data_IF_153428981010
#
_entry.id   IF_153428981010
#
_cell.length_a   1.000
_cell.length_b   1.000
_cell.length_c   1.000
_cell.angle_alpha   90.00
_cell.angle_beta   90.00
_cell.angle_gamma   90.00
#
_symmetry.space_group_name_H-M   'P 1'
#
loop_
_entity.id
_entity.type
_entity.pdbx_description
1 polymer ?
#
# COMPACT_ATOMS: atom_id res chain seq x y z
N UNK A 1 7.98 33.44 -22.29
CA UNK A 1 8.12 32.39 -21.42
C UNK A 1 6.75 32.45 -20.65
N UNK A 2 5.64 33.22 -20.78
CA UNK A 2 4.59 32.87 -20.60
C UNK A 2 3.48 31.65 -20.73
N UNK A 3 3.87 31.39 -21.75
CA UNK A 3 3.35 30.03 -22.52
C UNK A 3 3.88 28.36 -22.41
N UNK A 4 5.31 28.91 -21.82
CA UNK A 4 6.23 27.56 -21.08
C UNK A 4 5.78 27.84 -19.80
N UNK A 5 5.55 28.73 -18.89
CA UNK A 5 5.05 28.97 -18.01
C UNK A 5 3.82 28.31 -17.48
N UNK A 6 2.63 28.25 -18.36
CA UNK A 6 1.56 27.73 -18.42
C UNK A 6 1.23 26.17 -19.07
N UNK A 7 2.15 26.02 -19.73
CA UNK A 7 2.17 24.34 -20.28
C UNK A 7 3.06 23.47 -19.44
N UNK A 8 4.05 24.65 -18.36
CA UNK A 8 4.29 23.44 -17.30
C UNK A 8 3.58 23.46 -16.35
N UNK A 9 2.74 24.41 -15.99
CA UNK A 9 1.41 24.46 -14.71
C UNK A 9 0.46 23.09 -15.11
N UNK A 10 -0.14 23.28 -16.56
CA UNK A 10 -0.69 22.28 -17.27
C UNK A 10 -0.18 20.96 -16.76
N UNK A 11 0.64 20.79 -17.24
CA UNK A 11 1.95 19.54 -17.35
C UNK A 11 1.75 19.03 -15.47
N UNK A 12 1.84 19.73 -14.72
CA UNK A 12 2.20 19.87 -13.25
C UNK A 12 0.42 19.37 -12.61
N UNK A 13 -0.67 19.66 -13.02
CA UNK A 13 -1.58 19.52 -12.70
C UNK A 13 -2.65 18.18 -13.47
N UNK A 14 -2.21 17.97 -14.62
CA UNK A 14 -2.16 16.94 -15.33
C UNK A 14 -1.38 15.54 -14.69
N UNK A 15 0.28 15.44 -14.34
CA UNK A 15 0.84 14.31 -13.77
C UNK A 15 -0.18 14.51 -12.10
N UNK A 16 -0.65 15.24 -11.62
CA UNK A 16 -1.65 15.47 -10.12
C UNK A 16 -2.91 14.45 -10.03
N UNK A 17 -3.33 14.97 -11.51
CA UNK A 17 -4.65 14.04 -12.10
C UNK A 17 -4.20 12.32 -11.85
N UNK A 18 -3.29 12.17 -13.01
CA UNK A 18 -2.70 11.04 -13.33
C UNK A 18 -2.07 10.11 -12.06
N UNK A 19 -1.46 10.81 -10.96
CA UNK A 19 -1.24 10.21 -10.04
C UNK A 19 -2.47 10.07 -9.17
N UNK A 20 -3.05 10.58 -8.84
CA UNK A 20 -4.35 10.03 -8.00
C UNK A 20 -5.38 9.27 -8.56
N UNK A 21 -5.56 9.11 -10.35
CA UNK A 21 -6.23 8.25 -10.82
C UNK A 21 -5.60 6.75 -10.44
N UNK A 22 -4.10 6.76 -10.89
CA UNK A 22 -3.64 5.28 -10.26
C UNK A 22 -3.43 4.77 -8.69
N UNK A 23 -3.66 6.00 -8.13
CA UNK A 23 -3.63 5.48 -6.68
C UNK A 23 -5.13 4.97 -6.13
N UNK A 24 -6.21 5.81 -6.61
CA UNK A 24 -7.35 5.36 -6.65
C UNK A 24 -7.48 3.85 -7.33
N UNK A 25 -7.53 3.54 -8.53
CA UNK A 25 -7.17 2.11 -9.20
C UNK A 25 -6.20 0.99 -8.23
N UNK A 26 -5.21 1.46 -7.79
CA UNK A 26 -4.60 0.53 -6.98
C UNK A 26 -5.36 0.39 -5.55
N UNK A 27 -6.17 0.93 -5.08
CA UNK A 27 -6.94 0.93 -3.89
C UNK A 27 -8.29 0.14 -4.03
N UNK A 28 -8.48 0.37 -4.75
CA UNK A 28 -10.09 0.04 -5.77
C UNK A 28 -10.03 -1.09 -6.77
N UNK A 29 -8.61 -1.96 -6.53
CA UNK A 29 -7.93 -2.67 -7.85
C UNK A 29 -9.23 -4.18 -7.58
N UNK A 30 -9.94 -4.78 -6.99
CA UNK A 30 -10.72 -5.78 -7.26
C UNK A 30 -11.93 -5.40 -7.75
N UNK A 31 -11.93 -4.23 -8.20
CA UNK A 31 -13.07 -3.62 -9.50
C UNK A 31 -11.86 -3.96 -10.86
N UNK A 32 -10.74 -3.56 -10.94
CA UNK A 32 -9.59 -3.41 -12.03
C UNK A 32 -9.75 -5.06 -12.21
N UNK A 33 -9.56 -5.94 -11.19
CA UNK A 33 -9.27 -7.32 -11.67
C UNK A 33 -10.56 -8.45 -12.33
N UNK A 34 -11.76 -7.48 -11.71
CA UNK A 34 -12.94 -8.34 -11.69
C UNK A 34 -13.57 -7.94 -13.06
N UNK A 35 -13.28 -7.23 -13.58
CA UNK A 35 -13.91 -6.64 -14.95
C UNK A 35 -13.42 -7.40 -16.13
N UNK A 36 -14.18 -7.83 -17.18
CA UNK A 36 -14.47 -8.63 -17.80
C UNK A 36 -13.49 -8.26 -18.99
N UNK A 37 -13.04 -6.75 -19.24
CA UNK A 37 -12.38 -6.25 -19.96
C UNK A 37 -11.32 -5.87 -19.85
N UNK A 38 -10.89 -6.42 -18.37
CA UNK A 38 -9.47 -5.58 -17.84
C UNK A 38 -7.91 -6.23 -19.03
N UNK A 39 -8.38 -7.13 -19.66
CA UNK A 39 -7.39 -7.20 -20.98
C UNK A 39 -7.32 -6.73 -22.00
N UNK A 40 -8.26 -5.46 -21.91
CA UNK A 40 -8.16 -4.68 -23.16
C UNK A 40 -7.80 -3.30 -22.86
N UNK A 41 -7.27 -3.21 -21.44
CA UNK A 41 -6.27 -2.35 -20.84
C UNK A 41 -4.56 -1.90 -21.84
N UNK A 42 -4.63 -0.72 -22.00
CA UNK A 42 -3.31 -0.43 -22.66
C UNK A 42 -2.43 -1.19 -21.72
N UNK A 43 -1.10 -1.96 -22.14
CA UNK A 43 -0.31 -2.85 -21.73
C UNK A 43 0.89 -2.00 -21.09
N UNK A 44 0.91 -0.76 -21.09
CA UNK A 44 1.77 0.44 -20.30
C UNK A 44 1.03 0.91 -19.33
N UNK A 45 -0.35 0.96 -19.35
CA UNK A 45 -1.13 1.37 -18.08
C UNK A 45 -0.75 -0.05 -16.52
N UNK A 46 -1.32 -0.90 -17.62
CA UNK A 46 -0.84 -2.34 -16.95
C UNK A 46 0.63 -2.86 -15.65
N UNK A 47 1.44 -2.27 -17.04
CA UNK A 47 2.96 -2.46 -16.21
C UNK A 47 3.05 -1.68 -15.08
N UNK A 48 2.60 -0.22 -15.67
CA UNK A 48 2.60 0.85 -14.25
C UNK A 48 1.79 0.61 -12.95
N UNK A 49 0.72 -0.04 -13.46
CA UNK A 49 -0.20 -0.31 -12.07
C UNK A 49 -0.07 -1.74 -11.12
N UNK A 50 0.91 -2.33 -12.04
CA UNK A 50 1.48 -3.99 -11.06
C UNK A 50 3.22 -3.30 -11.32
N UNK A 51 3.52 -2.97 -11.45
CA UNK A 51 4.77 -2.22 -10.57
C UNK A 51 4.83 -1.48 -8.95
N UNK A 52 3.50 -1.13 -8.73
CA UNK A 52 3.37 -0.48 -7.83
C UNK A 52 2.76 -1.36 -6.57
N UNK A 53 4.13 -0.68 -4.93
CA UNK A 53 3.97 -1.33 -4.25
C UNK A 53 2.94 -1.27 -3.11
N UNK A 54 1.85 -0.31 -3.25
CA UNK A 54 0.05 0.05 -2.79
C UNK A 54 -1.09 -0.78 -3.56
N UNK A 55 -0.50 -1.33 -4.68
CA UNK A 55 -1.72 -1.95 -5.72
C UNK A 55 -2.55 -3.56 -4.37
N UNK A 56 -3.47 -3.02 -3.82
CA UNK A 56 -4.30 -3.50 -3.19
C UNK A 56 -4.94 -5.02 -3.81
N UNK A 57 -4.35 -5.66 -3.68
CA UNK A 57 -5.09 -7.18 -4.09
C UNK A 57 -4.79 -8.27 -3.06
N UNK A 58 -5.87 -9.35 -2.84
CA UNK A 58 -5.91 -10.08 -1.93
C UNK A 58 -4.89 -10.94 -2.22
N UNK A 59 -4.00 -11.40 -3.40
CA UNK A 59 -3.39 -12.75 -3.53
C UNK A 59 -2.87 -12.18 -5.11
N UNK A 60 -2.00 -12.53 -5.09
CA UNK A 60 -1.11 -12.34 -6.37
C UNK A 60 -0.98 -13.33 -7.39
N UNK A 61 -1.83 -14.29 -6.69
CA UNK A 61 -2.53 -15.56 -7.87
C UNK A 61 -3.99 -15.00 -8.77
N UNK A 62 -4.23 -14.13 -8.75
CA UNK A 62 -5.42 -13.29 -9.05
C UNK A 62 -4.93 -12.83 -10.22
N UNK A 63 -3.26 -11.92 -10.25
CA UNK A 63 -2.84 -11.65 -11.77
C UNK A 63 -2.33 -12.81 -12.44
N UNK A 64 -1.81 -14.18 -12.04
CA UNK A 64 -1.49 -15.06 -12.83
C UNK A 64 -2.37 -15.63 -13.60
N UNK A 65 -3.96 -16.07 -12.86
CA UNK A 65 -4.86 -16.55 -13.12
C UNK A 65 -5.35 -15.68 -14.66
N UNK A 66 -4.87 -14.38 -14.81
CA UNK A 66 -5.72 -13.63 -15.83
C UNK A 66 -4.85 -14.09 -16.93
N UNK A 67 -3.43 -15.09 -17.56
CA UNK A 67 -2.92 -15.68 -17.98
C UNK A 67 -2.51 -15.14 -19.49
N UNK A 68 -2.71 -13.86 -20.31
CA UNK A 68 -2.79 -13.21 -21.23
C UNK A 68 -2.01 -11.75 -20.55
N UNK A 69 -1.09 -11.94 -19.47
CA UNK A 69 -0.13 -11.34 -18.77
C UNK A 69 0.85 -11.97 -19.11
N UNK A 70 1.25 -13.28 -19.81
CA UNK A 70 3.05 -13.18 -19.79
C UNK A 70 4.11 -12.28 -19.61
N UNK A 71 3.88 -11.40 -20.74
CA UNK A 71 5.18 -10.08 -20.55
C UNK A 71 4.76 -9.73 -19.56
N UNK A 72 4.59 -9.92 -18.06
CA UNK A 72 4.28 -8.91 -16.86
C UNK A 72 4.73 -9.93 -15.85
N UNK A 73 4.96 -11.19 -15.81
CA UNK A 73 5.57 -12.56 -15.16
C UNK A 73 6.58 -11.38 -13.97
N UNK A 74 7.46 -10.71 -14.72
CA UNK A 74 8.82 -10.33 -13.63
C UNK A 74 8.09 -9.54 -12.90
N UNK A 75 6.80 -9.18 -12.73
CA UNK A 75 5.94 -8.05 -11.56
C UNK A 75 4.65 -8.80 -11.36
N UNK A 76 4.96 -10.13 -11.27
CA UNK A 76 3.97 -11.06 -9.75
C UNK A 76 5.08 -11.80 -8.93
N UNK A 77 4.72 -11.06 -7.74
CA UNK A 77 5.28 -11.32 -6.55
C UNK A 77 4.80 -13.05 -5.84
N UNK A 78 5.87 -13.62 -7.17
CA UNK A 78 5.48 -15.53 -6.82
C UNK A 78 5.68 -15.87 -5.71
N UNK A 79 6.67 -15.13 -4.85
CA UNK A 79 7.05 -15.80 -3.57
C UNK A 79 5.92 -15.59 -2.45
N UNK A 80 4.83 -14.46 -2.51
CA UNK A 80 3.90 -14.11 -1.66
C UNK A 80 2.77 -15.00 -2.10
N UNK A 81 2.64 -15.87 -3.31
CA UNK A 81 1.69 -16.78 -3.29
C UNK A 81 1.79 -18.23 -2.66
N UNK A 82 0.72 -18.99 -1.69
CA UNK A 82 0.80 -19.86 -1.15
C UNK A 82 1.70 -20.98 -1.63
N UNK A 83 2.59 -21.75 -0.74
CA UNK A 83 2.91 -23.20 -1.35
C UNK A 83 1.88 -24.33 -2.00
N UNK A 84 0.75 -23.77 -1.57
CA UNK A 84 -0.71 -25.15 -2.06
C UNK A 84 -1.15 -24.07 -3.25
N UNK A 85 -1.49 -23.21 -3.72
CA UNK A 85 -1.51 -22.26 -4.98
C UNK A 85 -0.49 -22.62 -6.04
N UNK A 86 0.74 -22.11 -5.14
CA UNK A 86 2.09 -22.67 -6.44
C UNK A 86 1.63 -23.77 -6.91
N UNK A 87 1.85 -25.39 -6.12
CA UNK A 87 1.65 -26.47 -6.77
C UNK A 87 0.77 -26.90 -7.18
N UNK A 88 -0.17 -26.00 -6.91
CA UNK A 88 -1.64 -26.15 -7.32
C UNK A 88 -2.38 -25.93 -9.12
N UNK A 89 -2.01 -24.61 -8.96
CA UNK A 89 -2.54 -23.48 -10.01
C UNK A 89 -1.21 -23.04 -10.82
N UNK A 90 -0.17 -22.88 -10.25
CA UNK A 90 1.21 -22.31 -11.45
C UNK A 90 2.23 -23.26 -11.34
N UNK A 91 2.79 -24.08 -10.71
CA UNK A 91 3.30 -25.30 -10.97
C UNK A 91 2.81 -26.22 -12.29
N UNK A 92 1.77 -26.72 -12.50
CA UNK A 92 1.53 -27.30 -13.76
C UNK A 92 1.68 -26.58 -15.18
N UNK A 93 1.90 -25.13 -15.03
CA UNK A 93 2.34 -24.14 -15.99
C UNK A 93 3.61 -23.69 -15.96
N UNK A 94 4.46 -24.23 -15.21
CA UNK A 94 5.97 -24.55 -14.95
C UNK A 94 6.98 -24.07 -16.31
N UNK A 95 6.77 -24.64 -17.71
CA UNK A 95 7.06 -24.60 -18.43
C UNK A 95 6.28 -23.21 -19.50
N UNK A 96 5.92 -22.76 -19.41
CA UNK A 96 5.80 -20.67 -19.38
C UNK A 96 6.01 -19.91 -18.45
N UNK A 97 7.43 -20.25 -17.45
CA UNK A 97 7.69 -19.75 -16.49
C UNK A 97 9.84 -20.12 -16.76
N UNK A 98 9.94 -19.16 -16.50
CA UNK A 98 12.02 -19.44 -16.48
C UNK A 98 12.36 -20.19 -15.19
N UNK A 99 13.59 -21.44 -15.84
CA UNK A 99 13.01 -22.26 -15.19
C UNK A 99 14.00 -21.89 -13.58
N UNK A 100 14.59 -20.66 -13.45
CA UNK A 100 15.47 -20.46 -12.59
C UNK A 100 14.59 -19.77 -11.25
N UNK A 101 13.37 -19.30 -12.07
CA UNK A 101 12.12 -18.65 -11.38
C UNK A 101 11.25 -19.83 -10.31
N UNK A 102 11.16 -20.44 -11.38
CA UNK A 102 10.13 -22.21 -10.77
C UNK A 102 11.44 -22.69 -9.40
N UNK A 103 12.13 -22.88 -9.66
CA UNK A 103 13.44 -23.70 -8.60
C UNK A 103 13.53 -22.85 -7.32
N UNK A 104 13.55 -21.50 -7.91
CA UNK A 104 13.57 -20.75 -6.18
C UNK A 104 12.24 -20.63 -5.96
N UNK A 105 11.36 -20.79 -6.67
CA UNK A 105 9.93 -20.75 -5.36
C UNK A 105 9.79 -21.67 -4.89
N UNK A 106 10.55 -23.07 -5.55
CA UNK A 106 10.48 -24.34 -4.80
C UNK A 106 11.01 -24.60 -3.82
N UNK A 107 12.34 -23.90 -3.74
CA UNK A 107 13.20 -23.85 -2.88
C UNK A 107 12.08 -23.10 -1.52
N UNK A 108 12.24 -21.74 -2.20
CA UNK A 108 11.43 -20.54 -1.04
C UNK A 108 10.19 -21.81 0.01
N UNK A 109 9.99 -22.67 -0.52
CA UNK A 109 8.38 -23.01 0.13
C UNK A 109 9.43 -24.56 0.77
N UNK A 110 10.06 -25.02 0.37
CA UNK A 110 10.69 -26.50 0.81
C UNK A 110 11.63 -26.42 2.24
N UNK A 111 12.16 -24.83 2.02
CA UNK A 111 12.94 -24.80 2.90
C UNK A 111 13.31 -23.25 2.90
N UNK A 112 12.33 -22.84 4.18
CA UNK A 112 12.19 -21.27 4.12
C UNK A 112 13.28 -20.46 5.32
N UNK A 113 14.13 -21.25 5.57
CA UNK A 113 14.50 -20.68 6.65
C UNK A 113 16.77 -20.76 5.88
N UNK A 114 16.67 -21.08 4.38
CA UNK A 114 17.33 -21.07 3.64
C UNK A 114 17.87 -19.74 3.16
N UNK A 115 18.82 -18.82 3.12
CA UNK A 115 18.69 -17.66 2.32
C UNK A 115 19.35 -18.05 1.04
N UNK A 116 18.26 -17.37 0.59
CA UNK A 116 18.47 -17.55 -1.21
C UNK A 116 19.03 -16.23 -1.20
N UNK A 117 20.38 -15.77 -2.68
CA UNK A 117 20.72 -15.07 -2.32
C UNK A 117 19.88 -13.99 -3.59
N UNK A 118 18.89 -13.69 -3.62
CA UNK A 118 17.26 -13.56 -4.73
C UNK A 118 16.87 -12.16 -4.11
N UNK A 119 17.03 -11.20 -5.30
CA UNK A 119 16.30 -9.93 -4.97
C UNK A 119 14.69 -10.20 -4.97
N UNK A 120 14.21 -10.86 -3.79
CA UNK A 120 12.48 -10.98 -3.31
C UNK A 120 12.33 -9.33 -3.57
N UNK A 121 10.97 -9.27 -4.56
CA UNK A 121 10.32 -8.46 -3.77
C UNK A 121 9.14 -8.30 -2.92
N UNK A 122 9.30 -6.99 -1.82
CA UNK A 122 8.07 -7.11 -0.86
C UNK A 122 6.83 -7.44 -1.07
N UNK A 123 5.62 -8.03 -0.49
CA UNK A 123 4.66 -8.58 -0.54
C UNK A 123 3.95 -6.59 -0.81
N UNK A 124 2.55 -6.65 -1.61
CA UNK A 124 1.76 -5.26 -1.71
C UNK A 124 1.26 -5.23 -0.72
N UNK A 125 1.80 -3.96 0.03
CA UNK A 125 0.59 -3.37 0.90
C UNK A 125 -0.44 -2.76 0.66
N UNK A 126 -1.57 -3.52 1.00
CA UNK A 126 -2.80 -3.39 0.85
C UNK A 126 -3.41 -2.36 2.36
N UNK A 127 -3.50 -1.35 2.15
CA UNK A 127 -4.07 -0.50 3.03
C UNK A 127 -5.60 -1.03 3.46
N UNK A 128 -6.02 -1.50 3.57
CA UNK A 128 -7.76 -1.96 3.82
C UNK A 128 -7.88 -2.44 5.03
N UNK A 129 -7.80 -1.45 5.88
CA UNK A 129 -8.69 -2.23 7.21
C UNK A 129 -10.51 -1.93 7.04
N UNK A 130 -10.63 -2.48 8.24
CA UNK A 130 -12.68 -2.89 8.72
C UNK A 130 -12.73 -1.14 9.20
N UNK A 131 -11.39 -0.23 9.54
CA UNK A 131 -11.47 1.18 10.06
C UNK A 131 -11.62 1.94 9.39
N UNK A 132 -10.58 1.74 8.22
CA UNK A 132 -10.26 3.01 7.22
C UNK A 132 -10.06 2.56 5.54
N UNK A 133 -10.07 2.99 4.56
CA UNK A 133 -9.64 2.92 3.67
C UNK A 133 -8.45 3.76 2.95
N UNK A 134 -8.13 3.80 1.74
CA UNK A 134 -7.50 4.44 1.05
C UNK A 134 -7.53 5.60 0.71
N UNK A 135 -8.98 5.77 0.64
CA UNK A 135 -9.66 7.47 0.59
C UNK A 135 -9.45 8.38 1.81
N UNK A 136 -9.77 8.02 2.85
CA UNK A 136 -9.05 7.96 4.10
C UNK A 136 -7.89 8.46 4.39
N UNK A 137 -7.14 7.52 3.89
CA UNK A 137 -5.45 7.94 3.69
C UNK A 137 -5.07 9.19 2.83
N UNK A 138 -5.85 9.25 2.01
CA UNK A 138 -5.33 10.08 0.98
C UNK A 138 -5.67 11.38 1.37
N UNK A 139 -7.15 11.54 2.53
CA UNK A 139 -7.65 12.63 2.86
C UNK A 139 -5.82 12.97 4.26
N UNK A 140 -6.32 11.98 5.30
CA UNK A 140 -5.06 12.25 6.35
C UNK A 140 -3.83 12.96 5.28
N UNK A 141 -3.01 11.98 4.30
CA UNK A 141 -2.13 12.53 3.75
C UNK A 141 -1.88 14.14 3.35
N UNK A 142 -3.09 14.00 3.06
CA UNK A 142 -3.51 15.74 2.42
C UNK A 142 -3.20 16.84 3.44
N UNK A 143 -3.84 16.21 4.55
CA UNK A 143 -3.51 17.38 6.21
C UNK A 143 -2.28 17.45 6.51
N UNK A 144 -1.19 16.16 6.27
CA UNK A 144 -0.23 16.08 6.94
C UNK A 144 1.23 16.30 5.68
N UNK A 145 0.69 16.24 4.88
CA UNK A 145 2.22 16.59 3.76
C UNK A 145 1.50 17.69 2.48
N UNK A 146 1.71 18.66 3.58
CA UNK A 146 1.64 20.48 2.78
C UNK A 146 2.30 20.49 1.18
N UNK A 147 3.66 19.19 1.00
CA UNK A 147 3.66 19.23 -0.40
C UNK A 147 3.99 17.76 -0.63
N UNK A 148 3.41 17.60 -2.11
CA UNK A 148 4.07 16.17 -3.17
C UNK A 148 5.42 15.33 -2.17
N UNK A 149 5.11 14.50 -1.48
CA UNK A 149 6.13 13.62 -1.07
C UNK A 149 5.43 12.13 -0.93
N UNK A 150 5.55 11.18 -1.51
CA UNK A 150 5.20 9.63 -1.20
C UNK A 150 5.48 9.75 0.23
N UNK A 151 4.38 8.96 1.26
CA UNK A 151 4.79 9.15 2.28
C UNK A 151 4.43 7.49 2.69
N UNK A 152 5.97 7.16 2.67
CA UNK A 152 5.67 5.13 2.97
C UNK A 152 5.15 4.88 4.17
N UNK A 153 3.86 4.49 4.20
CA UNK A 153 2.99 4.83 5.31
C UNK A 153 2.96 2.87 5.91
N UNK A 154 4.00 3.05 6.97
CA UNK A 154 4.26 1.54 6.92
C UNK A 154 2.84 1.99 8.59
N UNK A 155 1.87 0.67 8.12
CA UNK A 155 1.27 0.03 8.75
C UNK A 155 1.52 -0.80 10.11
N UNK A 156 1.76 -0.10 11.22
CA UNK A 156 1.46 -1.26 12.60
C UNK A 156 0.26 -1.10 12.93
N UNK A 157 -0.63 -2.15 12.58
CA UNK A 157 -1.64 -2.61 13.85
C UNK A 157 -1.16 -2.77 15.27
N UNK A 158 -1.04 -1.73 16.19
CA UNK A 158 -1.02 -1.99 17.35
C UNK A 158 -1.66 -2.76 18.55
N UNK A 159 -2.62 -1.99 19.15
CA UNK A 159 -3.45 -2.45 20.03
C UNK A 159 -5.01 -2.30 19.97
N UNK A 160 -5.66 -3.00 20.88
CA UNK A 160 -7.10 -2.57 21.09
C UNK A 160 -7.19 -2.36 22.08
N UNK A 161 -7.84 -1.31 22.58
CA UNK A 161 -7.86 -1.12 24.33
C UNK A 161 -9.52 -0.25 24.41
N UNK A 162 -10.02 -0.59 25.21
CA UNK A 162 -11.43 -0.30 25.68
C UNK A 162 -12.69 0.20 24.78
N UNK A 163 -12.72 -0.55 23.93
CA UNK A 163 -13.68 -0.69 22.47
C UNK A 163 -13.41 0.85 21.67
N UNK A 164 -12.06 0.64 21.23
CA UNK A 164 -11.57 1.16 20.17
C UNK A 164 -10.71 0.80 19.57
N UNK A 165 -10.82 0.60 18.23
CA UNK A 165 -9.44 0.17 17.49
C UNK A 165 -8.44 0.67 17.11
N UNK A 166 -7.31 0.97 17.11
CA UNK A 166 -6.20 2.03 16.72
C UNK A 166 -5.64 1.35 15.24
N UNK A 167 -5.61 2.43 14.74
CA UNK A 167 -4.46 2.42 13.14
C UNK A 167 -3.19 3.32 13.77
N UNK A 168 -1.90 2.89 13.50
CA UNK A 168 -0.54 3.80 13.93
C UNK A 168 -0.05 3.53 12.59
N UNK A 169 -0.15 5.58 12.01
CA UNK A 169 0.66 5.11 10.41
C UNK A 169 2.24 6.19 11.12
N UNK A 170 3.30 4.94 10.70
CA UNK A 170 4.51 5.19 11.20
C UNK A 170 5.39 5.58 9.74
N UNK A 171 6.33 6.78 9.87
CA UNK A 171 6.82 7.00 8.63
C UNK A 171 8.46 6.29 9.40
N UNK A 172 9.45 5.77 8.14
CA UNK A 172 10.63 5.30 8.45
C UNK A 172 12.10 5.98 7.89
N UNK A 173 12.92 6.38 9.07
CA UNK A 173 14.10 6.50 8.74
C UNK A 173 14.74 5.77 9.90
N UNK A 174 15.52 4.42 9.20
CA UNK A 174 16.41 3.60 9.90
C UNK A 174 16.89 3.34 11.21
N UNK A 175 16.49 2.40 11.93
CA UNK A 175 17.18 1.37 12.83
C UNK A 175 17.43 1.21 14.32
N UNK A 176 16.59 0.45 15.04
CA UNK A 176 16.86 0.15 16.35
C UNK A 176 16.44 1.01 18.00
N UNK A 177 15.99 0.13 18.36
CA UNK A 177 15.23 -0.31 19.94
C UNK A 177 14.07 0.94 19.71
N UNK A 178 12.84 0.29 20.90
CA UNK A 178 11.65 1.01 20.74
C UNK A 178 11.63 2.24 21.48
N UNK A 179 11.29 3.05 20.74
CA UNK A 179 11.61 4.33 20.48
C UNK A 179 10.86 4.21 19.53
N UNK A 180 9.17 5.30 19.42
CA UNK A 180 8.74 5.75 18.00
C UNK A 180 9.50 7.06 17.92
N UNK A 181 10.41 6.97 17.30
CA UNK A 181 11.27 7.60 16.92
C UNK A 181 10.73 9.02 15.60
N UNK A 182 9.44 8.68 15.27
CA UNK A 182 8.60 8.88 14.08
C UNK A 182 7.38 9.25 14.41
N UNK A 183 7.15 10.04 13.49
CA UNK A 183 5.28 10.83 13.48
C UNK A 183 4.54 9.98 13.58
N UNK A 184 3.41 10.81 14.02
CA UNK A 184 1.90 9.31 14.25
C UNK A 184 0.99 10.11 13.79
N UNK A 185 0.40 8.99 13.37
CA UNK A 185 -1.45 9.47 13.17
C UNK A 185 -1.89 8.00 13.76
N UNK A 186 -3.04 8.53 14.60
CA UNK A 186 -4.01 7.54 15.21
C UNK A 186 -4.91 7.81 14.40
N UNK A 187 -5.70 6.55 14.58
CA UNK A 187 -6.97 6.27 14.40
C UNK A 187 -7.36 5.33 14.58
N UNK A 188 -8.56 5.65 15.48
CA UNK A 188 -9.49 4.69 16.75
C UNK A 188 -11.10 5.08 15.42
N UNK A 189 -11.51 3.75 15.75
CA UNK A 189 -13.26 3.34 15.67
C UNK A 189 -13.62 3.20 16.85
N UNK A 190 -14.90 3.68 16.81
CA UNK A 190 -15.95 3.87 18.00
C UNK A 190 -16.71 2.55 17.94
N UNK A 191 -16.42 1.82 18.91
CA UNK A 191 -17.05 0.46 19.11
C UNK A 191 -19.01 0.55 18.18
N UNK A 192 -19.25 -0.21 18.02
CA UNK A 192 -21.08 -0.19 17.54
C UNK A 192 -21.51 0.97 16.75
N UNK A 193 -20.15 1.72 16.40
CA UNK A 193 -21.01 2.83 15.45
C UNK A 193 -19.66 2.90 14.07
N UNK A 194 -20.17 3.60 13.00
CA UNK A 194 -19.06 3.77 12.02
C UNK A 194 -18.70 5.18 12.15
N UNK A 195 -18.14 5.96 13.55
CA UNK A 195 -17.71 6.93 13.55
C UNK A 195 -16.26 6.25 14.12
N UNK A 196 -15.37 7.63 13.10
CA UNK A 196 -13.84 6.85 13.27
C UNK A 196 -13.37 8.65 14.30
N UNK A 197 -12.61 8.25 14.68
CA UNK A 197 -11.23 9.40 15.44
C UNK A 197 -10.56 9.02 15.84
N UNK A 198 -9.47 10.69 15.68
CA UNK A 198 -7.88 10.01 15.76
C UNK A 198 -7.47 11.83 15.90
N UNK A 199 -6.23 11.42 15.26
CA UNK A 199 -5.14 12.52 15.72
C UNK A 199 -3.94 12.44 15.37
N UNK A 200 -2.87 13.53 14.70
CA UNK A 200 -1.57 13.32 14.46
C UNK A 200 -0.44 14.22 14.95
N UNK A 201 0.38 13.56 15.80
CA UNK A 201 1.23 14.56 16.07
C UNK A 201 2.41 14.22 15.63
N UNK A 202 3.54 15.74 15.03
CA UNK A 202 4.64 15.49 14.08
C UNK A 202 5.32 15.41 14.96
N UNK A 203 5.60 15.48 16.44
CA UNK A 203 6.69 15.15 16.91
C UNK A 203 7.02 14.01 17.63
N UNK A 204 8.07 13.34 17.86
CA UNK A 204 8.69 11.99 18.19
C UNK A 204 8.89 11.84 19.58
N UNK A 205 8.41 10.64 20.42
CA UNK A 205 8.07 10.38 22.14
C UNK A 205 9.90 10.04 22.26
N UNK A 206 9.83 11.07 23.27
CA UNK A 206 11.32 10.06 23.79
C UNK A 206 10.74 9.98 25.27
N UNK A 207 11.69 9.32 26.19
CA UNK A 207 11.33 9.12 27.52
C UNK A 207 11.66 10.36 27.87
N UNK A 208 12.14 11.53 27.66
CA UNK A 208 12.86 12.54 28.16
C UNK A 208 11.10 13.37 29.32
N UNK A 209 9.97 12.97 29.57
CA UNK A 209 8.77 13.14 30.46
C UNK A 209 8.84 14.61 30.11
N UNK A 210 9.34 15.33 29.34
CA UNK A 210 9.04 16.59 28.46
C UNK A 210 8.36 17.11 27.73
N UNK A 211 7.15 18.40 28.33
CA UNK A 211 5.81 19.11 27.51
C UNK A 211 7.08 19.77 26.18
N UNK A 212 6.07 19.04 25.39
CA UNK A 212 6.67 19.70 23.85
C UNK A 212 5.62 20.34 22.72
N UNK A 213 5.19 21.64 22.38
CA UNK A 213 4.74 22.09 21.84
C UNK A 213 4.36 22.00 20.23
N UNK A 214 3.68 22.23 19.22
CA UNK A 214 3.67 22.37 17.70
C UNK A 214 2.19 22.73 17.19
N UNK A 215 2.51 23.31 16.31
CA UNK A 215 1.03 24.14 16.00
C UNK A 215 0.79 22.88 14.27
N UNK A 216 1.80 22.20 14.14
CA UNK A 216 1.30 20.98 12.52
C UNK A 216 0.52 19.62 13.76
N UNK A 217 0.22 19.80 14.52
CA UNK A 217 -0.84 18.46 14.88
C UNK A 217 -1.89 18.75 14.90
N UNK A 218 -2.99 17.74 14.91
CA UNK A 218 -4.59 18.25 14.85
C UNK A 218 -5.29 16.92 15.68
N UNK A 219 -6.47 17.27 15.64
CA UNK A 219 -7.31 16.16 15.52
C UNK A 219 -8.45 15.90 14.90
N UNK A 220 -9.26 14.92 14.62
CA UNK A 220 -10.43 14.67 13.57
C UNK A 220 -11.05 13.84 14.14
N UNK A 221 -12.71 13.82 13.96
CA UNK A 221 -13.73 13.07 13.93
C UNK A 221 -14.65 12.94 12.66
N UNK A 222 -15.03 11.77 12.03
CA UNK A 222 -16.24 11.73 11.06
C UNK A 222 -17.17 10.57 11.79
N UNK A 223 -18.39 11.64 11.61
CA UNK A 223 -19.86 10.93 12.00
C UNK A 223 -19.67 9.48 11.69
N UNK A 224 -19.39 9.63 9.98
CA UNK A 224 -19.63 7.92 9.09
C UNK A 224 -18.43 8.19 8.99
N UNK A 225 -17.86 6.57 8.89
CA UNK A 225 -16.44 6.45 7.82
C UNK A 225 -16.65 6.76 5.98
N UNK A 226 -17.80 6.66 5.89
CA UNK A 226 -18.56 6.93 4.61
C UNK A 226 -18.58 8.64 4.37
N UNK A 227 -18.33 9.00 4.92
CA UNK A 227 -18.57 10.84 5.39
C UNK A 227 -17.33 11.59 4.93
N UNK A 228 -16.67 11.38 3.52
CA UNK A 228 -15.58 11.41 3.04
C UNK A 228 -15.57 12.66 1.88
#
# INVERSE_FOLDING_TARGET
MILLSTNLSKKKVLDKLWNHCIQEICCNSNYLFNYTKFINLNPAILEIILKRDDLCINNEIIIWEKRRLSRFIPLIRFYCISSKDFLLKIYPFKELLPNDLVNNILAHHMAPNNKLNINIQPPRLCVHSNIINCQHLSIFASWIVKKETLIIIKLDILFLIDSIYFIVLVGQHSMKNVIIKEQLLVIGKVTNSEQIVGGYNPLFWDSSYSWMSTNDSFIFSFKDRTDL
#
